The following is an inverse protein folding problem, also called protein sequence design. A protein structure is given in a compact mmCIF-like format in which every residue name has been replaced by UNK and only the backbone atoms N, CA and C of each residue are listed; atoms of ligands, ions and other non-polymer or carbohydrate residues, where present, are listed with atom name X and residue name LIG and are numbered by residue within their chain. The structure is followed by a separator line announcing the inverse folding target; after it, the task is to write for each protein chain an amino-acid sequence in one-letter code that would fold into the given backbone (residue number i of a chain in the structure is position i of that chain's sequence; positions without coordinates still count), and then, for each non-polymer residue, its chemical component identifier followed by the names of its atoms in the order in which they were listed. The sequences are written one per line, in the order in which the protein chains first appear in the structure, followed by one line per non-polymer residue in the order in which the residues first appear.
data_IF_888012862244
#
_entry.id   IF_888012862244
#
_cell.length_a   1.000
_cell.length_b   1.000
_cell.length_c   1.000
_cell.angle_alpha   90.00
_cell.angle_beta   90.00
_cell.angle_gamma   90.00
#
_symmetry.space_group_name_H-M   'P 1'
#
loop_
_entity.id
_entity.type
_entity.pdbx_description
1 polymer ?
2 water ?
#
# COMPACT_ATOMS: atom_id res chain seq x y z
N UNK A 1 -14.35 -17.57 11.88
CA UNK A 1 -14.42 -16.21 12.51
C UNK A 1 -15.30 -15.25 11.69
N UNK A 2 -15.54 -14.05 12.22
CA UNK A 2 -16.32 -13.04 11.50
C UNK A 2 -15.28 -12.45 10.54
N UNK A 3 -15.62 -12.43 9.26
CA UNK A 3 -14.75 -11.95 8.20
C UNK A 3 -13.95 -10.67 8.50
N UNK A 4 -12.67 -10.87 8.82
CA UNK A 4 -11.72 -9.79 9.08
C UNK A 4 -10.73 -9.89 7.91
N UNK A 5 -10.95 -10.91 7.07
CA UNK A 5 -10.09 -11.23 5.94
C UNK A 5 -9.65 -10.08 5.05
N UNK A 6 -10.59 -9.30 4.52
CA UNK A 6 -10.25 -8.20 3.63
C UNK A 6 -9.28 -7.22 4.26
N UNK A 7 -9.45 -6.97 5.55
CA UNK A 7 -8.59 -6.06 6.29
C UNK A 7 -7.20 -6.70 6.45
N UNK A 8 -7.17 -7.95 6.89
CA UNK A 8 -5.90 -8.65 7.05
C UNK A 8 -5.18 -8.79 5.71
N UNK A 9 -5.97 -8.98 4.66
CA UNK A 9 -5.44 -9.13 3.31
C UNK A 9 -4.82 -7.80 2.85
N UNK A 10 -5.46 -6.70 3.21
CA UNK A 10 -4.96 -5.37 2.88
C UNK A 10 -3.61 -5.15 3.58
N UNK A 11 -3.52 -5.56 4.85
CA UNK A 11 -2.28 -5.40 5.61
C UNK A 11 -1.17 -6.26 5.04
N UNK A 12 -1.51 -7.46 4.58
CA UNK A 12 -0.51 -8.36 3.98
C UNK A 12 0.07 -7.79 2.69
N UNK A 13 -0.78 -7.19 1.88
CA UNK A 13 -0.30 -6.64 0.62
C UNK A 13 0.23 -5.22 0.67
N UNK A 14 -0.16 -4.47 1.69
CA UNK A 14 0.23 -3.06 1.75
C UNK A 14 0.85 -2.50 3.02
N UNK A 15 1.13 -3.33 4.02
CA UNK A 15 1.69 -2.77 5.24
C UNK A 15 2.98 -3.39 5.75
N UNK A 16 3.95 -2.53 6.07
CA UNK A 16 5.23 -2.95 6.62
C UNK A 16 5.63 -1.85 7.59
N UNK A 17 5.46 -2.12 8.87
CA UNK A 17 5.74 -1.17 9.95
C UNK A 17 7.08 -0.46 9.94
N UNK A 18 8.15 -1.23 10.16
CA UNK A 18 9.51 -0.69 10.22
C UNK A 18 10.43 -1.32 9.18
N UNK A 19 10.48 -0.75 7.97
CA UNK A 19 11.33 -1.24 6.88
C UNK A 19 12.76 -0.71 7.10
N UNK A 20 13.78 -1.38 6.55
CA UNK A 20 15.12 -0.86 6.75
C UNK A 20 15.85 -0.38 5.49
N UNK A 21 15.56 -1.00 4.35
CA UNK A 21 16.23 -0.59 3.12
C UNK A 21 15.46 0.34 2.19
N UNK A 22 14.19 0.02 1.95
CA UNK A 22 13.31 0.78 1.05
C UNK A 22 13.91 0.97 -0.36
N UNK A 23 14.74 0.01 -0.75
CA UNK A 23 15.40 0.01 -2.04
C UNK A 23 14.90 -1.12 -2.95
N UNK A 24 15.59 -1.33 -4.07
CA UNK A 24 15.23 -2.38 -5.03
C UNK A 24 15.23 -3.77 -4.40
N UNK A 25 16.23 -4.05 -3.56
CA UNK A 25 16.31 -5.35 -2.92
C UNK A 25 15.11 -5.53 -1.99
N UNK A 26 14.75 -4.45 -1.28
CA UNK A 26 13.62 -4.47 -0.37
C UNK A 26 12.35 -4.89 -1.13
N UNK A 27 12.12 -4.30 -2.29
CA UNK A 27 10.94 -4.64 -3.08
C UNK A 27 10.97 -6.10 -3.55
N UNK A 28 12.12 -6.55 -4.05
CA UNK A 28 12.26 -7.94 -4.52
C UNK A 28 11.87 -8.95 -3.44
N UNK A 29 12.39 -8.75 -2.23
CA UNK A 29 12.11 -9.65 -1.11
C UNK A 29 10.67 -9.54 -0.64
N UNK A 30 10.18 -8.30 -0.50
CA UNK A 30 8.81 -8.05 -0.03
C UNK A 30 7.72 -8.52 -0.97
N UNK A 31 7.95 -8.38 -2.28
CA UNK A 31 6.95 -8.83 -3.24
C UNK A 31 6.87 -10.36 -3.18
N UNK A 32 8.02 -10.99 -2.97
CA UNK A 32 8.11 -12.45 -2.85
C UNK A 32 7.45 -12.94 -1.55
N UNK A 33 7.80 -12.31 -0.42
CA UNK A 33 7.25 -12.68 0.89
C UNK A 33 5.74 -12.53 0.96
N UNK A 34 5.24 -11.43 0.41
CA UNK A 34 3.80 -11.16 0.43
C UNK A 34 3.01 -11.84 -0.69
N UNK A 35 3.67 -12.71 -1.45
CA UNK A 35 3.04 -13.50 -2.53
C UNK A 35 2.37 -12.69 -3.64
N UNK A 36 3.12 -11.75 -4.21
CA UNK A 36 2.61 -10.90 -5.28
C UNK A 36 3.46 -11.10 -6.53
N UNK A 37 4.00 -12.30 -6.68
CA UNK A 37 4.87 -12.59 -7.82
C UNK A 37 4.38 -13.62 -8.82
N UNK A 38 3.21 -14.19 -8.59
CA UNK A 38 2.68 -15.19 -9.52
C UNK A 38 1.26 -14.86 -9.94
N UNK A 39 1.12 -14.08 -11.02
CA UNK A 39 2.18 -13.51 -11.86
C UNK A 39 2.76 -12.22 -11.26
N UNK A 40 3.90 -11.74 -11.79
CA UNK A 40 4.51 -10.52 -11.24
C UNK A 40 3.54 -9.35 -11.25
N UNK A 41 3.28 -8.78 -10.08
CA UNK A 41 2.39 -7.63 -10.02
C UNK A 41 3.16 -6.42 -10.57
N UNK A 42 2.52 -5.63 -11.43
CA UNK A 42 3.19 -4.49 -12.04
C UNK A 42 3.58 -3.39 -11.06
N UNK A 43 2.75 -3.17 -10.05
CA UNK A 43 3.01 -2.11 -9.09
C UNK A 43 2.32 -2.35 -7.76
N UNK A 44 3.04 -2.09 -6.67
CA UNK A 44 2.49 -2.28 -5.33
C UNK A 44 3.14 -1.34 -4.33
N UNK A 45 2.30 -0.68 -3.54
CA UNK A 45 2.77 0.27 -2.55
C UNK A 45 2.68 -0.26 -1.14
N UNK A 46 3.79 -0.16 -0.41
CA UNK A 46 3.83 -0.56 0.99
C UNK A 46 3.80 0.71 1.83
N UNK A 47 2.90 0.74 2.80
CA UNK A 47 2.75 1.87 3.72
C UNK A 47 3.51 1.52 5.01
N UNK A 48 4.19 2.50 5.57
CA UNK A 48 4.96 2.27 6.78
C UNK A 48 4.39 3.10 7.91
N UNK A 49 4.86 2.84 9.13
CA UNK A 49 4.39 3.62 10.25
C UNK A 49 3.38 2.98 11.16
N UNK A 50 2.46 3.82 11.63
CA UNK A 50 1.43 3.46 12.59
C UNK A 50 0.17 2.86 11.98
N UNK A 51 -0.09 1.60 12.31
CA UNK A 51 -1.25 0.87 11.81
C UNK A 51 -2.58 1.52 12.21
N UNK A 52 -2.63 2.05 13.44
CA UNK A 52 -3.83 2.69 13.96
C UNK A 52 -4.22 3.92 13.15
N UNK A 53 -3.22 4.65 12.68
CA UNK A 53 -3.47 5.84 11.89
C UNK A 53 -3.92 5.53 10.46
N UNK A 54 -3.62 4.31 10.00
CA UNK A 54 -4.05 3.89 8.67
C UNK A 54 -5.53 3.53 8.81
N UNK A 55 -5.87 2.73 9.82
CA UNK A 55 -7.26 2.36 10.06
C UNK A 55 -8.11 3.62 10.29
N UNK A 56 -7.49 4.63 10.90
CA UNK A 56 -8.15 5.90 11.21
C UNK A 56 -8.57 6.70 9.97
N UNK A 57 -8.05 6.35 8.80
CA UNK A 57 -8.43 7.04 7.58
C UNK A 57 -9.91 6.75 7.27
N UNK A 58 -10.43 5.63 7.79
CA UNK A 58 -11.83 5.25 7.57
C UNK A 58 -12.81 6.05 8.41
N UNK A 59 -12.29 6.86 9.31
CA UNK A 59 -13.14 7.68 10.15
C UNK A 59 -12.69 9.12 10.04
N UNK A 60 -13.39 10.02 10.69
CA UNK A 60 -13.02 11.42 10.56
C UNK A 60 -11.73 11.86 11.22
N UNK A 61 -11.15 11.02 12.09
CA UNK A 61 -9.91 11.41 12.76
C UNK A 61 -8.75 11.61 11.77
N UNK A 62 -8.62 10.72 10.79
CA UNK A 62 -7.53 10.86 9.83
C UNK A 62 -7.97 10.69 8.37
N UNK A 63 -9.25 10.89 8.09
CA UNK A 63 -9.71 10.74 6.74
C UNK A 63 -10.85 11.66 6.35
N UNK A 64 -11.03 11.83 5.05
CA UNK A 64 -12.09 12.66 4.49
C UNK A 64 -12.64 11.89 3.28
N UNK A 65 -13.94 12.07 2.96
CA UNK A 65 -14.50 11.37 1.80
C UNK A 65 -13.81 11.89 0.54
N UNK A 66 -13.61 11.00 -0.42
CA UNK A 66 -12.95 11.37 -1.65
C UNK A 66 -13.60 10.62 -2.81
N UNK A 67 -14.03 11.37 -3.82
CA UNK A 67 -14.70 10.79 -4.99
C UNK A 67 -15.89 9.93 -4.59
N UNK A 68 -16.65 10.39 -3.60
CA UNK A 68 -17.81 9.67 -3.14
C UNK A 68 -17.60 8.44 -2.26
N UNK A 69 -16.98 7.40 -2.80
CA UNK A 69 -16.79 6.15 -2.07
C UNK A 69 -15.42 5.87 -1.47
N UNK A 70 -14.43 6.71 -1.75
CA UNK A 70 -13.09 6.50 -1.19
C UNK A 70 -12.82 7.46 -0.02
N UNK A 71 -11.66 7.31 0.60
CA UNK A 71 -11.25 8.14 1.72
C UNK A 71 -9.83 8.61 1.48
N UNK A 72 -9.59 9.90 1.65
CA UNK A 72 -8.25 10.41 1.50
C UNK A 72 -7.74 10.79 2.90
N UNK A 73 -6.48 10.47 3.15
CA UNK A 73 -5.89 10.73 4.46
C UNK A 73 -5.60 12.20 4.72
N UNK A 74 -5.72 12.58 5.98
CA UNK A 74 -5.44 13.94 6.39
C UNK A 74 -3.94 14.11 6.57
N UNK A 75 -3.28 13.05 7.01
CA UNK A 75 -1.84 13.12 7.22
C UNK A 75 -1.05 12.36 6.18
N UNK A 76 0.23 12.68 6.06
CA UNK A 76 1.10 11.99 5.12
C UNK A 76 1.60 10.70 5.72
N UNK A 77 1.98 9.76 4.86
CA UNK A 77 2.51 8.47 5.27
C UNK A 77 3.79 8.20 4.51
N UNK A 78 4.72 7.52 5.17
CA UNK A 78 5.97 7.10 4.54
C UNK A 78 5.56 5.87 3.75
N UNK A 79 5.87 5.86 2.46
CA UNK A 79 5.52 4.73 1.59
C UNK A 79 6.68 4.36 0.67
N UNK A 80 6.66 3.11 0.19
CA UNK A 80 7.66 2.62 -0.75
C UNK A 80 6.87 1.98 -1.90
N UNK A 81 7.05 2.52 -3.09
CA UNK A 81 6.36 2.00 -4.26
C UNK A 81 7.30 1.07 -5.00
N UNK A 82 6.82 -0.13 -5.29
CA UNK A 82 7.59 -1.13 -6.03
C UNK A 82 6.97 -1.25 -7.42
N UNK A 83 7.78 -0.96 -8.45
CA UNK A 83 7.36 -1.02 -9.85
C UNK A 83 8.16 -2.09 -10.57
N UNK A 84 7.46 -3.00 -11.23
CA UNK A 84 8.07 -4.12 -11.94
C UNK A 84 8.94 -3.71 -13.12
N UNK A 85 10.10 -4.34 -13.24
CA UNK A 85 11.04 -4.10 -14.35
C UNK A 85 10.95 -5.25 -15.39
N UNK A 86 11.11 -4.92 -16.67
CA UNK A 86 11.08 -5.94 -17.70
C UNK A 86 9.68 -6.28 -18.18
N UNK A 87 9.59 -6.98 -19.31
CA UNK A 87 8.30 -7.33 -19.87
C UNK A 87 7.76 -8.71 -19.58
N UNK A 88 8.43 -9.46 -18.72
CA UNK A 88 7.96 -10.80 -18.39
C UNK A 88 6.94 -10.82 -17.25
N UNK A 89 6.03 -11.78 -17.31
CA UNK A 89 5.00 -11.96 -16.30
C UNK A 89 5.44 -13.01 -15.26
N UNK A 90 6.62 -13.58 -15.46
CA UNK A 90 7.14 -14.62 -14.58
C UNK A 90 8.35 -14.21 -13.74
N UNK A 91 8.57 -14.92 -12.62
CA UNK A 91 9.69 -14.69 -11.70
C UNK A 91 10.99 -15.11 -12.40
N UNK A 92 12.14 -14.53 -11.99
CA UNK A 92 12.26 -13.52 -10.93
C UNK A 92 11.60 -12.21 -11.30
N UNK A 93 10.77 -11.70 -10.39
CA UNK A 93 10.11 -10.42 -10.60
C UNK A 93 11.00 -9.35 -9.98
N UNK A 94 11.70 -8.58 -10.81
CA UNK A 94 12.58 -7.51 -10.32
C UNK A 94 11.78 -6.21 -10.20
N UNK A 95 12.13 -5.39 -9.21
CA UNK A 95 11.43 -4.14 -9.00
C UNK A 95 12.34 -2.96 -8.72
N UNK A 96 11.84 -1.78 -9.07
CA UNK A 96 12.53 -0.54 -8.79
C UNK A 96 11.72 0.08 -7.65
N UNK A 97 12.40 0.57 -6.62
CA UNK A 97 11.72 1.19 -5.48
C UNK A 97 11.74 2.72 -5.51
N UNK A 98 10.66 3.33 -5.03
CA UNK A 98 10.54 4.78 -4.95
C UNK A 98 10.05 5.10 -3.53
N UNK A 99 10.85 5.84 -2.76
CA UNK A 99 10.46 6.23 -1.39
C UNK A 99 9.72 7.55 -1.50
N UNK A 100 8.71 7.74 -0.67
CA UNK A 100 7.97 9.00 -0.69
C UNK A 100 7.16 9.14 0.59
N UNK A 101 6.66 10.35 0.81
CA UNK A 101 5.83 10.65 1.95
C UNK A 101 4.69 11.45 1.34
N UNK A 102 3.47 10.94 1.47
CA UNK A 102 2.32 11.62 0.90
C UNK A 102 1.03 11.11 1.51
N UNK A 103 -0.06 11.82 1.22
CA UNK A 103 -1.38 11.41 1.68
C UNK A 103 -1.78 10.26 0.75
N UNK A 104 -2.53 9.31 1.28
CA UNK A 104 -2.94 8.17 0.49
C UNK A 104 -4.46 8.06 0.41
N UNK A 105 -4.93 7.33 -0.59
CA UNK A 105 -6.36 7.10 -0.81
C UNK A 105 -6.66 5.63 -0.65
N UNK A 106 -7.66 5.31 0.16
CA UNK A 106 -8.06 3.92 0.39
C UNK A 106 -9.57 3.74 0.33
N UNK A 107 -10.00 2.49 0.20
CA UNK A 107 -11.42 2.17 0.19
C UNK A 107 -11.66 1.41 1.48
N UNK A 108 -12.74 1.73 2.19
CA UNK A 108 -13.06 1.07 3.47
C UNK A 108 -14.30 0.18 3.42
N UNK A 109 -14.38 -0.75 4.35
CA UNK A 109 -15.52 -1.65 4.47
C UNK A 109 -15.65 -1.90 5.97
N UNK A 110 -16.82 -1.57 6.52
CA UNK A 110 -17.08 -1.73 7.94
C UNK A 110 -16.05 -1.00 8.81
N UNK A 111 -15.65 0.18 8.36
CA UNK A 111 -14.69 0.98 9.10
C UNK A 111 -13.25 0.53 9.00
N UNK A 112 -12.99 -0.51 8.21
CA UNK A 112 -11.62 -1.01 8.03
C UNK A 112 -11.15 -0.79 6.60
N UNK A 113 -9.86 -0.43 6.43
CA UNK A 113 -9.34 -0.21 5.08
C UNK A 113 -9.19 -1.57 4.38
N UNK A 114 -9.71 -1.67 3.16
CA UNK A 114 -9.66 -2.93 2.41
C UNK A 114 -9.08 -2.81 1.01
N UNK A 115 -8.83 -1.58 0.57
CA UNK A 115 -8.32 -1.35 -0.76
C UNK A 115 -7.40 -0.15 -0.82
N UNK A 116 -6.28 -0.32 -1.52
CA UNK A 116 -5.33 0.77 -1.72
C UNK A 116 -5.44 1.24 -3.16
N UNK A 117 -5.60 2.53 -3.35
CA UNK A 117 -5.73 3.09 -4.69
C UNK A 117 -4.35 3.42 -5.28
N UNK A 118 -3.81 2.50 -6.07
CA UNK A 118 -2.51 2.67 -6.70
C UNK A 118 -2.50 3.71 -7.81
N UNK A 119 -3.68 4.13 -8.28
CA UNK A 119 -3.74 5.11 -9.37
C UNK A 119 -3.60 6.57 -8.95
N UNK A 120 -3.77 6.85 -7.66
CA UNK A 120 -3.69 8.21 -7.13
C UNK A 120 -2.28 8.84 -7.21
N UNK A 121 -2.20 10.07 -7.74
CA UNK A 121 -0.94 10.83 -7.88
C UNK A 121 -1.06 12.12 -7.04
N UNK A 122 0.03 12.55 -6.38
CA UNK A 122 -0.03 13.72 -5.47
C UNK A 122 0.66 15.06 -5.75
N UNK A 123 0.22 16.12 -5.03
CA UNK A 123 0.84 17.44 -5.19
C UNK A 123 2.25 17.23 -4.59
N UNK A 124 3.24 17.14 -5.48
CA UNK A 124 4.62 16.86 -5.09
C UNK A 124 5.38 17.81 -4.17
N UNK A 125 6.41 17.26 -3.54
CA UNK A 125 7.25 18.01 -2.62
C UNK A 125 8.61 18.42 -3.20
#
# INVERSE_FOLDING_TARGET
AQDDYRYIHFLTQHYDAKPKGRNDEYCFNMMKNRRLTRPCKDRNTFIHGNKNDIKAICEDRNGQPYRGDLRISKSEFQITICKHKGGSSRPPCRYGATEDSRVIVVGCENGLPVHFDESFITPRH
#
